data_IF_068421124913
#
_entry.id   IF_068421124913
#
_cell.length_a   1.000
_cell.length_b   1.000
_cell.length_c   1.000
_cell.angle_alpha   90.00
_cell.angle_beta   90.00
_cell.angle_gamma   90.00
#
_symmetry.space_group_name_H-M   'P 1'
#
loop_
_entity.id
_entity.type
_entity.pdbx_description
1 polymer ?
#
# COMPACT_ATOMS: atom_id res chain seq x y z
N UNK A 1 -26.81 21.80 20.90
CA UNK A 1 -27.06 22.63 21.88
C UNK A 1 -26.51 23.95 21.94
N UNK A 2 -27.57 25.12 22.71
CA UNK A 2 -27.47 26.40 22.58
C UNK A 2 -26.42 27.40 23.85
N UNK A 3 -25.37 27.70 24.09
CA UNK A 3 -24.59 28.18 25.11
C UNK A 3 -24.34 29.51 24.86
N UNK A 4 -24.73 30.61 26.16
CA UNK A 4 -24.80 31.95 26.28
C UNK A 4 -23.10 32.27 26.33
N UNK A 5 -22.39 31.37 27.02
CA UNK A 5 -21.09 31.55 27.04
C UNK A 5 -20.18 30.38 26.68
N UNK A 6 -20.12 29.98 25.48
CA UNK A 6 -19.07 28.57 24.85
C UNK A 6 -18.13 28.89 25.46
N UNK A 7 -17.48 27.61 26.26
CA UNK A 7 -15.99 27.27 26.21
C UNK A 7 -15.22 26.24 25.73
N UNK A 8 -14.29 26.62 25.04
CA UNK A 8 -13.50 25.49 24.21
C UNK A 8 -12.04 24.97 24.58
N UNK A 9 -12.02 24.04 24.70
CA UNK A 9 -10.69 23.33 24.14
C UNK A 9 -9.64 23.69 23.17
N UNK A 10 -8.46 24.87 22.87
CA UNK A 10 -8.10 25.10 22.26
C UNK A 10 -8.28 26.32 21.33
N UNK A 11 -7.14 26.35 19.91
CA UNK A 11 -8.08 27.72 19.58
C UNK A 11 -8.53 27.32 18.36
N UNK A 12 -8.94 25.78 17.76
CA UNK A 12 -9.42 25.32 16.84
C UNK A 12 -11.14 25.43 17.00
N UNK A 13 -11.61 25.36 18.35
CA UNK A 13 -12.98 25.49 18.86
C UNK A 13 -13.01 23.94 18.33
N UNK A 14 -12.69 22.92 18.56
CA UNK A 14 -12.97 21.74 18.19
C UNK A 14 -13.53 21.33 19.08
N UNK A 15 -13.35 21.41 20.24
CA UNK A 15 -13.89 20.53 21.81
C UNK A 15 -14.18 21.22 22.39
N UNK A 16 -16.25 21.11 22.90
CA UNK A 16 -16.63 22.17 24.24
C UNK A 16 -16.57 21.83 25.41
N UNK A 17 -15.80 22.61 25.60
CA UNK A 17 -15.58 22.44 27.59
C UNK A 17 -16.25 22.81 28.53
N UNK A 18 -17.78 23.32 28.50
CA UNK A 18 -18.66 23.47 29.69
C UNK A 18 -18.98 22.36 30.11
N UNK A 19 -18.50 22.50 31.26
CA UNK A 19 -19.44 20.52 31.93
C UNK A 19 -20.78 21.21 32.35
N UNK A 20 -21.53 22.11 33.05
CA UNK A 20 -22.89 22.48 32.35
C UNK A 20 -23.90 21.73 31.14
N UNK A 21 -23.05 21.93 30.09
CA UNK A 21 -23.64 21.15 28.86
C UNK A 21 -23.54 20.09 28.14
N UNK A 22 -22.59 19.17 29.10
CA UNK A 22 -22.56 17.48 29.16
C UNK A 22 -24.06 17.51 30.25
N UNK A 23 -23.84 17.94 31.43
CA UNK A 23 -24.95 17.41 32.91
C UNK A 23 -26.22 17.69 31.79
N UNK A 24 -26.84 18.76 31.22
CA UNK A 24 -27.63 19.48 30.62
C UNK A 24 -28.60 18.06 29.51
N UNK A 25 -27.14 17.78 27.99
CA UNK A 25 -27.85 17.01 27.43
C UNK A 25 -27.87 15.82 27.49
N UNK A 26 -27.30 15.02 28.99
CA UNK A 26 -27.27 13.49 29.42
C UNK A 26 -28.58 13.54 30.12
N UNK A 27 -29.39 14.48 31.27
CA UNK A 27 -30.28 14.46 31.57
C UNK A 27 -31.54 14.16 30.44
N UNK A 28 -31.71 15.17 29.60
CA UNK A 28 -32.43 15.32 28.51
C UNK A 28 -32.88 14.13 27.67
N UNK A 29 -31.13 13.53 27.24
CA UNK A 29 -31.35 12.29 26.29
C UNK A 29 -31.86 11.50 26.68
N UNK A 30 -31.28 11.05 28.52
CA UNK A 30 -31.80 10.13 28.86
C UNK A 30 -33.30 9.90 29.16
N UNK A 31 -33.81 10.57 29.58
CA UNK A 31 -35.07 11.24 29.62
C UNK A 31 -35.89 10.48 28.73
N UNK A 32 -35.78 11.29 27.63
CA UNK A 32 -36.29 11.22 26.24
C UNK A 32 -35.78 10.00 25.45
N UNK A 33 -34.69 9.15 25.77
CA UNK A 33 -34.68 7.97 24.95
C UNK A 33 -35.05 7.07 25.60
N UNK A 34 -34.99 7.29 27.16
CA UNK A 34 -36.28 6.20 27.98
C UNK A 34 -37.17 6.04 27.87
N UNK A 35 -38.19 6.94 27.61
CA UNK A 35 -39.35 7.58 27.06
C UNK A 35 -39.56 6.92 25.83
N UNK A 36 -38.44 7.08 24.62
CA UNK A 36 -38.79 6.70 23.29
C UNK A 36 -38.94 5.02 23.41
N UNK A 37 -37.95 4.37 24.00
CA UNK A 37 -37.84 2.92 24.17
C UNK A 37 -39.16 2.44 24.81
N UNK A 38 -39.37 2.88 26.04
CA UNK A 38 -40.89 2.28 26.75
C UNK A 38 -42.17 2.41 25.37
N UNK A 39 -42.12 3.81 25.07
CA UNK A 39 -43.55 3.58 24.00
C UNK A 39 -43.31 3.39 22.36
N UNK A 40 -42.28 2.19 22.16
CA UNK A 40 -41.46 2.31 20.99
C UNK A 40 -40.68 0.55 21.50
N UNK A 41 -41.79 -0.64 21.95
CA UNK A 41 -40.97 -1.54 22.66
C UNK A 41 -40.11 -2.18 21.21
N UNK A 42 -41.01 -2.35 20.06
CA UNK A 42 -40.40 -3.23 19.29
C UNK A 42 -39.08 -2.69 18.67
N UNK A 43 -39.27 -1.51 18.24
CA UNK A 43 -38.14 -0.37 18.16
C UNK A 43 -36.66 -0.82 19.28
N UNK A 44 -37.47 -0.74 20.33
CA UNK A 44 -36.74 -0.77 21.84
C UNK A 44 -36.09 -2.28 21.51
N UNK A 45 -36.60 -3.56 21.20
CA UNK A 45 -36.20 -4.87 20.89
C UNK A 45 -35.20 -4.88 19.85
N UNK A 46 -35.10 -4.38 18.83
CA UNK A 46 -34.56 -4.49 17.48
C UNK A 46 -32.74 -3.47 18.14
N UNK A 47 -33.06 -2.15 18.48
CA UNK A 47 -31.74 -1.46 19.34
C UNK A 47 -31.24 -2.63 20.00
N UNK A 48 -31.93 -2.86 20.91
CA UNK A 48 -31.38 -3.88 21.86
C UNK A 48 -30.55 -4.92 21.95
N UNK A 49 -31.41 -5.24 20.58
CA UNK A 49 -30.82 -7.09 19.91
C UNK A 49 -29.25 -6.54 19.28
N UNK A 50 -29.28 -5.41 18.63
CA UNK A 50 -28.52 -4.82 17.96
C UNK A 50 -26.99 -4.74 18.76
N UNK A 51 -27.50 -4.00 19.91
CA UNK A 51 -26.31 -3.16 20.96
C UNK A 51 -25.98 -4.86 21.97
N UNK A 52 -26.46 -5.78 22.27
CA UNK A 52 -26.15 -7.23 22.07
C UNK A 52 -25.27 -8.21 21.65
N UNK A 53 -25.38 -7.79 20.14
CA UNK A 53 -25.19 -8.60 19.29
C UNK A 53 -23.32 -8.13 19.06
N UNK A 54 -23.00 -6.75 19.19
CA UNK A 54 -22.10 -5.78 19.14
C UNK A 54 -21.93 -5.92 20.39
N UNK A 55 -22.08 -6.33 21.37
CA UNK A 55 -21.37 -6.11 22.88
C UNK A 55 -20.52 -8.06 23.04
N UNK A 56 -21.33 -8.72 22.29
CA UNK A 56 -21.20 -10.16 22.45
C UNK A 56 -19.92 -10.04 21.39
N UNK A 57 -19.82 -9.71 20.24
CA UNK A 57 -19.25 -9.27 19.03
C UNK A 57 -17.83 -8.69 19.90
N UNK A 58 -18.28 -7.86 20.53
CA UNK A 58 -16.51 -7.26 21.22
C UNK A 58 -16.09 -8.21 22.47
N UNK A 59 -16.98 -8.97 23.05
CA UNK A 59 -16.43 -9.94 24.41
C UNK A 59 -15.38 -11.27 23.33
N UNK A 60 -16.10 -11.34 22.06
CA UNK A 60 -15.17 -12.16 20.87
C UNK A 60 -13.67 -11.70 20.29
N UNK A 61 -14.14 -10.52 20.01
CA UNK A 61 -12.95 -9.65 19.69
C UNK A 61 -12.01 -9.88 20.93
N UNK A 62 -12.46 -9.80 22.01
CA UNK A 62 -11.09 -9.57 23.27
C UNK A 62 -11.00 -10.48 23.16
N UNK A 63 -11.72 -12.15 23.56
CA UNK A 63 -11.12 -13.09 23.97
C UNK A 63 -9.98 -13.79 22.64
N UNK A 64 -10.33 -13.61 21.54
CA UNK A 64 -9.60 -13.55 20.38
C UNK A 64 -8.47 -13.03 20.30
N UNK A 65 -8.74 -12.36 20.92
CA UNK A 65 -7.31 -10.85 20.93
C UNK A 65 -6.15 -11.11 21.83
N UNK A 66 -7.24 -11.89 23.32
CA UNK A 66 -6.27 -12.08 24.35
C UNK A 66 -5.61 -13.48 24.17
N UNK A 67 -6.23 -14.38 23.68
CA UNK A 67 -5.83 -15.84 22.94
C UNK A 67 -4.47 -15.64 22.41
N UNK A 68 -4.68 -14.72 20.81
CA UNK A 68 -3.74 -14.35 20.02
C UNK A 68 -2.12 -13.92 20.82
N UNK A 69 -2.58 -13.16 22.11
CA UNK A 69 -1.82 -11.88 22.46
C UNK A 69 -0.95 -13.51 23.77
N UNK A 70 -1.62 -13.96 24.43
CA UNK A 70 -1.14 -15.18 25.78
C UNK A 70 -0.46 -16.26 24.80
N UNK A 71 -0.93 -16.55 23.10
CA UNK A 71 -0.21 -18.06 22.67
C UNK A 71 1.04 -17.40 22.23
N UNK A 72 1.29 -15.46 22.12
CA UNK A 72 2.80 -15.02 21.90
C UNK A 72 3.23 -15.02 23.22
N UNK A 73 3.34 -14.81 24.25
CA UNK A 73 3.76 -14.68 25.45
C UNK A 73 4.16 -16.16 26.09
N UNK A 74 3.13 -17.17 25.53
CA UNK A 74 3.47 -18.66 26.54
C UNK A 74 4.95 -19.20 25.34
N UNK A 75 5.05 -18.78 24.35
CA UNK A 75 5.94 -19.18 23.23
C UNK A 75 7.18 -18.33 23.06
N UNK A 76 7.38 -17.34 23.86
CA UNK A 76 7.96 -16.54 24.21
C UNK A 76 8.17 -15.52 22.73
N UNK A 77 7.57 -14.31 22.53
CA UNK A 77 7.39 -13.63 21.71
C UNK A 77 7.43 -14.28 20.12
N UNK A 78 7.00 -15.23 19.96
CA UNK A 78 7.23 -16.17 19.15
C UNK A 78 6.74 -15.12 17.74
N UNK A 79 7.69 -15.04 16.48
CA UNK A 79 6.77 -14.46 15.74
C UNK A 79 6.74 -15.11 14.49
N UNK A 80 5.94 -14.27 13.37
CA UNK A 80 5.34 -15.09 12.06
C UNK A 80 5.87 -16.44 12.52
N UNK A 81 6.21 -17.59 12.15
CA UNK A 81 6.76 -18.55 11.01
C UNK A 81 7.46 -18.10 9.44
N UNK A 82 6.50 -17.40 8.86
CA UNK A 82 6.54 -16.43 7.50
C UNK A 82 8.03 -15.64 8.00
N UNK A 83 7.59 -14.59 9.30
CA UNK A 83 8.63 -13.56 9.13
C UNK A 83 9.78 -13.73 9.07
N UNK A 84 10.67 -13.33 7.85
CA UNK A 84 12.14 -13.31 8.19
C UNK A 84 12.51 -11.97 8.93
N UNK A 85 12.99 -11.72 9.80
CA UNK A 85 12.76 -10.47 10.95
C UNK A 85 14.42 -10.05 10.15
N UNK A 86 14.88 -8.10 10.73
CA UNK A 86 15.82 -8.06 10.83
C UNK A 86 16.56 -7.71 12.19
N UNK A 87 17.82 -8.00 12.28
CA UNK A 87 18.75 -7.78 13.25
C UNK A 87 18.60 -6.76 14.45
N UNK A 88 18.27 -5.26 14.04
CA UNK A 88 17.91 -4.22 14.21
C UNK A 88 17.19 -4.17 15.64
N UNK A 89 17.01 -3.71 16.62
CA UNK A 89 15.60 -3.80 17.47
C UNK A 89 15.23 -2.07 17.72
N UNK A 90 15.98 -1.10 16.89
CA UNK A 90 15.78 -0.12 16.91
C UNK A 90 14.48 0.27 15.66
N UNK A 91 13.25 0.84 16.01
CA UNK A 91 12.23 1.13 15.19
C UNK A 91 12.33 2.28 14.07
N UNK A 92 13.54 3.10 14.55
CA UNK A 92 13.43 4.45 13.51
C UNK A 92 13.97 3.68 12.30
N UNK A 93 15.12 2.93 12.19
CA UNK A 93 15.79 2.53 11.20
C UNK A 93 15.09 1.00 10.13
N UNK A 94 14.29 0.45 11.26
CA UNK A 94 13.71 -0.64 11.34
C UNK A 94 12.53 -0.34 10.11
N UNK A 95 12.69 -1.48 8.98
CA UNK A 95 11.38 -1.58 7.50
C UNK A 95 11.11 -3.32 7.95
N UNK A 96 9.55 -3.00 7.48
CA UNK A 96 8.71 -4.16 7.03
C UNK A 96 8.61 -4.29 5.57
N UNK A 97 8.70 -4.70 4.62
CA UNK A 97 7.97 -5.38 3.82
C UNK A 97 7.25 -6.19 3.91
N UNK A 98 5.96 -6.39 3.24
CA UNK A 98 5.35 -6.61 3.20
C UNK A 98 4.85 -7.42 1.75
N UNK A 99 4.87 -8.68 1.23
CA UNK A 99 5.19 -8.70 0.07
C UNK A 99 4.62 -10.27 -0.56
N UNK A 100 3.39 -9.95 -2.02
CA UNK A 100 2.84 -10.70 -2.40
C UNK A 100 3.72 -12.08 -3.04
N UNK A 101 3.27 -12.91 -2.28
CA UNK A 101 3.66 -14.28 -2.75
C UNK A 101 4.87 -14.97 -1.45
N UNK A 102 5.00 -16.40 -1.34
CA UNK A 102 6.30 -16.56 -1.47
C UNK A 102 7.45 -16.58 -2.35
N UNK A 103 7.28 -16.40 -3.22
CA UNK A 103 8.15 -16.36 -4.32
C UNK A 103 8.76 -15.17 -4.54
N UNK A 104 7.95 -13.95 -4.78
CA UNK A 104 8.39 -12.72 -4.03
C UNK A 104 9.28 -12.05 -3.10
N UNK A 105 8.68 -12.71 -1.79
CA UNK A 105 9.03 -13.06 -0.36
C UNK A 105 10.30 -14.00 -0.26
N UNK A 106 10.74 -14.96 -1.17
CA UNK A 106 11.96 -15.49 -0.82
C UNK A 106 12.87 -14.71 -1.49
N UNK A 107 12.79 -14.26 -2.95
CA UNK A 107 13.46 -12.97 -3.31
C UNK A 107 14.10 -11.26 -2.65
N UNK A 108 13.06 -10.86 -1.92
CA UNK A 108 13.29 -10.02 -0.93
C UNK A 108 14.10 -10.94 0.25
N UNK A 109 13.79 -11.71 0.91
CA UNK A 109 15.02 -12.27 1.76
C UNK A 109 15.77 -12.52 1.64
N UNK A 110 16.34 -12.97 -0.09
CA UNK A 110 17.60 -13.09 -0.10
C UNK A 110 18.64 -11.71 -0.52
N UNK A 111 18.00 -10.83 -1.40
CA UNK A 111 18.02 -9.49 -1.76
C UNK A 111 18.50 -8.44 -0.53
N UNK A 112 17.74 -8.58 0.52
CA UNK A 112 17.56 -7.51 1.56
C UNK A 112 18.42 -6.91 2.27
N UNK A 113 18.95 -6.33 2.85
CA UNK A 113 19.54 -5.98 4.05
C UNK A 113 19.37 -6.08 5.34
N UNK A 114 19.86 -7.35 5.57
CA UNK A 114 18.98 -8.24 6.87
C UNK A 114 19.27 -7.58 8.42
N UNK A 115 20.28 -6.41 8.41
CA UNK A 115 20.49 -5.63 9.53
C UNK A 115 19.08 -4.77 9.75
N UNK A 116 18.15 -4.13 8.73
CA UNK A 116 17.16 -3.03 8.92
C UNK A 116 15.92 -3.77 8.46
N UNK A 117 16.20 -4.55 7.55
CA UNK A 117 14.81 -5.02 6.58
C UNK A 117 14.45 -6.39 7.05
N UNK A 118 13.07 -6.35 7.49
CA UNK A 118 12.28 -7.46 7.75
C UNK A 118 10.97 -8.19 6.32
N UNK A 119 10.86 -9.15 5.89
CA UNK A 119 10.11 -9.53 4.83
C UNK A 119 9.07 -10.50 5.63
N UNK A 120 7.50 -10.05 5.47
CA UNK A 120 6.64 -10.90 5.58
C UNK A 120 5.72 -11.21 4.54
N UNK A 121 5.90 -12.13 3.84
CA UNK A 121 5.24 -12.94 2.25
C UNK A 121 3.88 -13.12 3.05
N UNK A 122 2.71 -12.60 2.10
CA UNK A 122 1.50 -12.61 2.41
C UNK A 122 1.01 -14.00 1.20
N UNK A 123 0.54 -15.05 1.63
CA UNK A 123 -0.31 -15.90 0.81
C UNK A 123 -1.70 -15.79 0.43
N UNK A 124 -1.92 -15.36 -0.58
CA UNK A 124 -3.16 -14.93 -1.52
C UNK A 124 -3.65 -13.88 -0.81
N UNK A 125 -5.25 -13.75 -1.47
CA UNK A 125 -5.79 -12.09 -1.09
C UNK A 125 -6.39 -12.32 0.14
N UNK A 126 -5.76 -11.06 0.99
CA UNK A 126 -5.97 -10.73 2.28
C UNK A 126 -7.57 -10.63 2.61
N UNK A 127 -8.12 -11.00 3.20
CA UNK A 127 -9.45 -11.09 3.94
C UNK A 127 -10.31 -9.81 4.03
N UNK A 128 -11.25 -8.86 3.29
CA UNK A 128 -11.73 -8.11 3.44
C UNK A 128 -12.26 -7.67 4.90
N UNK A 129 -11.77 -6.64 5.21
CA UNK A 129 -11.78 -6.39 6.67
C UNK A 129 -13.12 -5.59 6.92
N UNK A 130 -13.09 -4.58 5.63
CA UNK A 130 -14.60 -3.87 5.84
C UNK A 130 -16.19 -4.89 5.91
N UNK A 131 -15.89 -5.80 5.53
CA UNK A 131 -17.02 -6.98 5.31
C UNK A 131 -17.41 -8.01 6.55
N UNK A 132 -15.95 -7.53 7.12
CA UNK A 132 -15.58 -8.84 7.99
C UNK A 132 -15.64 -8.55 9.37
N UNK A 133 -16.58 -8.91 10.22
CA UNK A 133 -16.53 -8.62 11.57
C UNK A 133 -14.97 -8.58 12.36
N UNK A 134 -14.18 -8.16 13.35
CA UNK A 134 -12.47 -8.22 13.99
C UNK A 134 -12.57 -9.68 14.55
N UNK A 135 -13.70 -10.10 15.14
CA UNK A 135 -13.30 -11.77 15.42
C UNK A 135 -12.77 -12.49 13.89
N UNK A 136 -13.27 -12.49 12.74
CA UNK A 136 -12.91 -12.99 11.75
C UNK A 136 -12.10 -12.68 10.93
N UNK A 137 -11.81 -11.58 11.10
CA UNK A 137 -10.32 -10.81 10.79
C UNK A 137 -9.64 -11.43 11.73
N UNK A 138 -9.25 -11.03 13.06
CA UNK A 138 -8.41 -11.74 13.99
C UNK A 138 -8.49 -13.54 14.01
N UNK A 139 -8.89 -14.21 13.24
CA UNK A 139 -9.16 -15.78 12.84
C UNK A 139 -8.08 -15.82 11.70
N UNK A 140 -7.84 -14.65 10.94
CA UNK A 140 -7.33 -14.59 9.83
C UNK A 140 -5.78 -14.91 9.85
N UNK A 141 -4.63 -16.12 8.79
CA UNK A 141 -3.58 -16.33 9.70
C UNK A 141 -2.39 -14.93 9.07
N UNK A 142 -3.14 -14.56 8.15
CA UNK A 142 -2.28 -13.37 7.48
C UNK A 142 -2.61 -12.05 7.92
N UNK A 143 -3.98 -11.66 8.42
CA UNK A 143 -4.09 -10.83 9.35
C UNK A 143 -3.46 -10.70 11.05
N UNK A 144 -3.38 -11.78 11.24
CA UNK A 144 -2.11 -12.36 12.49
C UNK A 144 -0.85 -12.03 12.39
N UNK A 145 -0.45 -12.68 11.83
CA UNK A 145 0.91 -12.75 11.24
C UNK A 145 1.48 -11.28 11.14
N UNK A 146 0.62 -10.15 10.34
CA UNK A 146 1.24 -8.82 10.31
C UNK A 146 0.88 -7.93 11.89
N UNK A 147 -0.29 -8.53 12.68
CA UNK A 147 -0.34 -7.94 13.72
C UNK A 147 0.81 -8.40 14.57
N UNK A 148 1.17 -9.62 14.83
CA UNK A 148 1.96 -9.77 15.91
C UNK A 148 3.62 -9.65 15.28
N UNK A 149 3.66 -9.66 13.85
CA UNK A 149 4.98 -8.96 13.26
C UNK A 149 5.20 -7.05 13.44
N UNK A 150 4.01 -6.19 13.29
CA UNK A 150 4.10 -4.92 14.17
C UNK A 150 4.23 -4.78 15.79
N UNK A 151 4.01 -5.83 16.39
CA UNK A 151 3.62 -5.63 17.66
C UNK A 151 2.88 -4.38 18.47
N UNK A 152 1.90 -4.13 17.42
CA UNK A 152 0.94 -2.94 18.07
C UNK A 152 -0.53 -3.51 18.87
N UNK A 153 -0.33 -4.32 19.03
CA UNK A 153 -1.89 -4.80 19.11
C UNK A 153 -2.66 -4.46 17.81
N UNK A 154 -4.01 -4.62 18.21
CA UNK A 154 -5.05 -4.27 17.40
C UNK A 154 -6.41 -3.28 18.04
N UNK A 155 -6.61 -2.35 17.56
CA UNK A 155 -8.32 -1.69 17.39
C UNK A 155 -8.04 -0.89 19.20
N UNK A 156 -8.76 -1.54 20.30
CA UNK A 156 -8.51 -0.81 21.48
C UNK A 156 -7.53 -0.90 22.58
N UNK A 157 -6.65 -1.89 21.96
CA UNK A 157 -5.12 -1.90 22.54
C UNK A 157 -4.17 -1.72 21.71
N UNK A 158 -4.41 -1.53 20.73
CA UNK A 158 -3.44 -0.90 19.65
C UNK A 158 -2.60 0.73 20.66
N UNK A 159 -1.30 0.21 20.28
CA UNK A 159 -0.33 0.75 21.12
C UNK A 159 0.72 1.45 20.07
N UNK A 160 1.22 2.49 19.66
CA UNK A 160 1.76 2.76 18.03
C UNK A 160 3.58 2.57 19.21
N UNK A 161 3.60 3.70 20.01
CA UNK A 161 4.55 3.07 20.82
C UNK A 161 5.35 1.92 21.04
N UNK A 162 4.59 0.75 20.75
CA UNK A 162 5.45 -0.50 20.35
C UNK A 162 5.37 -0.95 19.23
N UNK A 163 5.40 0.02 17.79
CA UNK A 163 5.44 -0.18 16.88
C UNK A 163 6.90 -0.42 16.45
N UNK A 164 7.54 -2.10 16.08
CA UNK A 164 8.56 -2.22 15.81
C UNK A 164 9.16 -1.83 14.77
N UNK A 165 8.73 -1.45 13.34
CA UNK A 165 9.22 -1.13 12.51
C UNK A 165 8.51 0.85 11.83
N UNK A 166 9.15 1.67 12.07
CA UNK A 166 8.82 2.99 11.54
C UNK A 166 8.70 2.91 10.39
N UNK A 167 8.78 1.93 9.27
CA UNK A 167 8.79 1.83 7.45
C UNK A 167 8.00 0.28 7.58
N UNK A 168 7.02 0.43 7.03
CA UNK A 168 5.86 -0.33 6.66
C UNK A 168 6.04 -0.13 5.27
N UNK A 169 6.29 -0.85 4.79
CA UNK A 169 6.57 -0.99 2.85
C UNK A 169 5.33 -1.95 2.13
N UNK A 170 4.47 -1.81 1.74
CA UNK A 170 3.85 -2.31 0.72
C UNK A 170 4.11 -2.75 -0.54
N UNK A 171 4.73 -4.28 -1.00
CA UNK A 171 5.24 -4.45 -1.93
C UNK A 171 5.02 -5.67 -2.90
N UNK A 172 3.51 -5.22 -3.46
CA UNK A 172 2.82 -5.74 -4.46
C UNK A 172 2.81 -5.86 -5.91
N UNK A 173 3.01 -6.61 -6.66
CA UNK A 173 3.12 -7.15 -8.23
C UNK A 173 2.23 -5.69 -8.97
N UNK A 174 2.67 -5.65 -9.98
CA UNK A 174 2.35 -4.42 -11.10
C UNK A 174 1.16 -4.73 -11.88
N UNK A 175 0.47 -5.65 -11.25
CA UNK A 175 -0.78 -6.15 -12.17
C UNK A 175 -2.50 -6.23 -11.26
N UNK A 176 -3.20 -6.59 -12.11
CA UNK A 176 -4.21 -6.42 -11.20
C UNK A 176 -4.66 -7.40 -9.85
N UNK A 177 -4.16 -7.71 -9.58
CA UNK A 177 -3.86 -8.86 -8.51
C UNK A 177 -2.92 -8.28 -7.42
N UNK A 178 -1.89 -7.37 -7.96
CA UNK A 178 -1.55 -6.60 -6.40
C UNK A 178 -2.24 -5.26 -6.18
N UNK A 179 -2.43 -5.06 -7.31
CA UNK A 179 -3.62 -3.70 -6.69
C UNK A 179 -4.55 -4.07 -6.09
N UNK A 180 -5.56 -5.33 -6.39
CA UNK A 180 -6.08 -5.60 -5.21
C UNK A 180 -5.27 -5.89 -3.86
N UNK A 181 -4.62 -6.62 -3.62
CA UNK A 181 -4.51 -7.36 -2.49
C UNK A 181 -3.86 -5.84 -1.89
N UNK A 182 -3.08 -4.71 -2.76
CA UNK A 182 -2.43 -3.22 -1.66
C UNK A 182 -4.00 -2.64 -1.71
N UNK A 183 -5.19 -2.48 -2.05
CA UNK A 183 -6.17 -2.10 -1.93
C UNK A 183 -7.07 -2.63 -0.59
N UNK A 184 -6.91 -4.20 -0.26
CA UNK A 184 -7.03 -4.54 0.82
C UNK A 184 -6.28 -4.22 1.98
N UNK A 185 -4.87 -4.27 1.74
CA UNK A 185 -3.81 -3.61 2.67
C UNK A 185 -4.36 -2.14 3.52
N UNK A 186 -4.56 -1.74 2.48
CA UNK A 186 -4.72 0.17 2.64
C UNK A 186 -6.30 0.23 3.46
N UNK A 187 -6.89 -0.78 3.41
CA UNK A 187 -8.47 -1.09 3.82
C UNK A 187 -8.30 -0.66 5.28
N UNK A 188 -7.31 -2.53 5.68
CA UNK A 188 -6.22 -3.03 6.56
C UNK A 188 -5.90 -1.66 7.87
N UNK A 189 -5.37 -1.63 7.48
CA UNK A 189 -4.14 0.23 7.89
C UNK A 189 -5.31 1.16 8.23
N UNK A 190 -6.32 1.73 7.22
CA UNK A 190 -7.21 3.04 7.53
C UNK A 190 -7.92 1.90 8.48
N UNK A 191 -9.06 0.98 8.55
CA UNK A 191 -9.67 0.56 9.58
C UNK A 191 -9.17 0.61 11.10
N UNK A 192 -7.67 -0.16 11.10
CA UNK A 192 -7.42 -0.63 12.27
C UNK A 192 -6.36 -0.28 12.69
N UNK A 193 -5.19 0.45 11.81
CA UNK A 193 -4.12 0.81 12.03
C UNK A 193 -3.76 2.30 11.50
N UNK A 194 -4.99 3.46 11.77
CA UNK A 194 -4.86 4.39 10.87
C UNK A 194 -3.54 5.32 11.98
N UNK A 195 -3.54 5.31 13.10
CA UNK A 195 -2.06 5.52 13.64
C UNK A 195 -0.61 5.73 12.74
N UNK A 196 -0.96 4.46 12.30
CA UNK A 196 0.10 4.43 11.42
C UNK A 196 0.31 5.16 10.56
N UNK A 197 -0.80 5.16 9.80
CA UNK A 197 -0.66 6.41 8.55
C UNK A 197 -0.47 7.65 8.72
N UNK A 198 -1.15 7.77 9.96
CA UNK A 198 -1.13 9.65 10.34
C UNK A 198 0.15 10.00 11.26
N UNK A 199 1.20 9.06 11.21
CA UNK A 199 2.15 9.07 11.66
C UNK A 199 3.67 8.86 10.66
N UNK A 200 3.10 8.51 9.16
CA UNK A 200 3.65 8.67 8.15
C UNK A 200 4.53 7.52 8.25
N UNK A 201 4.29 6.16 9.14
CA UNK A 201 4.76 5.00 8.86
C UNK A 201 4.74 3.94 7.55
N UNK A 202 3.16 4.09 6.97
CA UNK A 202 3.02 3.31 5.77
C UNK A 202 3.30 4.01 4.38
N UNK A 203 4.00 2.91 3.68
CA UNK A 203 4.65 3.57 2.35
C UNK A 203 4.66 1.83 1.02
N UNK A 204 4.27 2.92 -0.07
CA UNK A 204 3.83 1.54 -1.10
C UNK A 204 5.51 1.86 -1.98
N UNK A 205 5.91 0.80 -2.49
CA UNK A 205 6.87 0.53 -3.23
C UNK A 205 6.18 0.74 -4.86
N UNK A 206 7.59 1.16 -5.09
CA UNK A 206 7.50 1.52 -6.74
C UNK A 206 8.84 0.66 -7.59
N UNK A 207 8.33 -0.89 -7.72
CA UNK A 207 9.12 -1.61 -8.37
C UNK A 207 9.02 -0.72 -10.06
N UNK A 208 9.94 -0.86 -10.78
CA UNK A 208 10.05 -0.69 -12.44
C UNK A 208 9.06 -1.33 -13.29
N UNK A 209 8.94 -0.66 -14.30
CA UNK A 209 8.16 -1.39 -15.48
C UNK A 209 8.79 -1.97 -16.60
N UNK A 210 10.09 -1.05 -16.87
CA UNK A 210 10.80 -1.75 -17.61
C UNK A 210 12.30 -1.86 -17.18
N UNK A 211 13.01 -3.25 -17.95
CA UNK A 211 14.66 -2.98 -18.03
C UNK A 211 14.52 -2.87 -19.41
N UNK A 212 15.81 -1.99 -19.44
CA UNK A 212 16.07 -1.56 -20.74
C UNK A 212 17.57 -2.16 -21.10
N UNK A 213 18.49 -2.82 -21.65
CA UNK A 213 19.70 -3.38 -21.58
C UNK A 213 20.01 -3.54 -23.12
N UNK A 214 21.52 -2.84 -23.10
CA UNK A 214 22.00 -2.57 -24.53
C UNK A 214 23.84 -3.33 -24.06
N UNK A 215 24.28 -4.35 -24.65
CA UNK A 215 25.19 -5.42 -24.22
C UNK A 215 25.74 -5.60 -22.31
N UNK A 216 26.65 -4.64 -21.74
CA UNK A 216 26.69 -4.45 -20.73
C UNK A 216 25.88 -3.19 -19.65
N UNK A 217 25.48 -2.33 -20.18
CA UNK A 217 24.65 -1.17 -20.10
C UNK A 217 23.09 -1.79 -19.75
N UNK A 218 22.55 -1.49 -18.39
CA UNK A 218 21.27 -1.63 -18.34
C UNK A 218 21.00 -1.16 -17.42
N UNK A 219 19.50 -0.48 -17.86
CA UNK A 219 18.62 0.58 -17.04
C UNK A 219 17.77 0.04 -16.77
N UNK A 220 16.58 0.83 -15.64
CA UNK A 220 15.52 0.76 -15.56
C UNK A 220 14.32 1.85 -15.42
N UNK A 221 13.58 2.16 -15.76
CA UNK A 221 12.42 2.83 -16.11
C UNK A 221 10.73 2.31 -15.34
N UNK A 222 10.28 3.69 -14.80
CA UNK A 222 9.43 3.57 -13.96
C UNK A 222 8.28 3.91 -14.96
N UNK A 223 8.27 4.78 -15.59
CA UNK A 223 7.35 5.01 -16.64
C UNK A 223 7.51 4.77 -18.18
N UNK A 224 6.40 5.19 -18.96
CA UNK A 224 7.02 5.01 -20.38
C UNK A 224 7.09 6.33 -20.63
N UNK A 225 7.28 7.12 -20.19
CA UNK A 225 8.32 8.45 -20.65
C UNK A 225 9.39 7.99 -20.49
N UNK A 226 9.72 7.41 -19.23
CA UNK A 226 11.35 7.28 -18.93
C UNK A 226 11.47 6.10 -19.83
N UNK A 227 11.30 5.47 -19.89
CA UNK A 227 11.40 4.31 -21.53
C UNK A 227 11.90 4.87 -22.48
N UNK A 228 10.84 5.66 -23.21
CA UNK A 228 11.13 6.20 -24.27
C UNK A 228 12.58 7.31 -24.19
N UNK A 229 12.68 7.92 -23.23
CA UNK A 229 13.93 8.60 -23.42
C UNK A 229 15.32 8.03 -23.09
N UNK A 230 15.32 6.84 -22.37
CA UNK A 230 15.78 6.00 -22.25
C UNK A 230 16.44 5.08 -23.71
N UNK A 231 15.24 4.85 -24.26
CA UNK A 231 15.44 4.47 -25.25
C UNK A 231 16.22 5.26 -26.45
N UNK A 232 15.72 6.58 -26.42
CA UNK A 232 16.47 7.52 -27.00
C UNK A 232 17.90 8.00 -27.28
N UNK A 233 18.40 8.01 -25.95
CA UNK A 233 19.54 7.77 -25.44
C UNK A 233 20.36 6.84 -26.39
N UNK A 234 19.86 5.72 -25.79
CA UNK A 234 20.74 4.77 -26.36
C UNK A 234 20.98 5.25 -28.16
N UNK A 235 19.62 5.09 -28.89
CA UNK A 235 19.69 5.33 -30.68
C UNK A 235 20.60 6.40 -30.59
N UNK A 236 21.28 7.58 -29.89
CA UNK A 236 21.62 8.62 -29.93
C UNK A 236 23.44 8.17 -29.93
N UNK A 237 23.37 7.30 -28.69
CA UNK A 237 24.74 6.81 -28.11
C UNK A 237 25.16 5.94 -29.66
N UNK A 238 24.37 5.26 -30.43
CA UNK A 238 24.58 4.47 -31.25
C UNK A 238 25.16 5.09 -32.60
N UNK A 239 24.88 6.63 -33.10
CA UNK A 239 24.52 7.21 -34.19
C UNK A 239 25.98 8.06 -33.96
N UNK A 240 26.42 8.59 -32.55
CA UNK A 240 27.08 9.00 -32.25
C UNK A 240 28.59 8.09 -32.17
N UNK A 241 28.51 6.99 -32.18
CA UNK A 241 29.86 5.79 -32.37
C UNK A 241 29.86 5.27 -33.80
N UNK A 242 28.53 5.05 -34.08
CA UNK A 242 28.87 5.01 -36.19
C UNK A 242 29.76 6.49 -36.82
N UNK A 243 29.12 7.48 -36.06
CA UNK A 243 29.74 8.82 -36.88
C UNK A 243 31.21 8.83 -36.59
N UNK A 244 31.62 8.09 -35.17
CA UNK A 244 33.36 8.71 -34.89
C UNK A 244 33.92 7.45 -35.27
N UNK A 245 33.17 6.18 -36.16
CA UNK A 245 33.79 5.11 -36.82
C UNK A 245 34.06 5.06 -38.16
N UNK A 246 32.71 6.42 -38.58
CA UNK A 246 33.50 6.47 -39.91
C UNK A 246 34.08 7.80 -40.28
N UNK A 247 34.28 8.75 -39.10
CA UNK A 247 35.48 9.54 -39.04
C UNK A 247 36.56 9.04 -39.07
N UNK A 248 37.18 8.08 -38.82
CA UNK A 248 37.98 7.07 -38.89
C UNK A 248 38.30 6.59 -39.28
N UNK A 249 37.31 6.36 -40.67
CA UNK A 249 37.68 5.39 -41.67
C UNK A 249 37.50 6.38 -43.09
N UNK A 250 36.91 7.54 -42.96
CA UNK A 250 37.57 8.32 -44.19
C UNK A 250 38.39 9.59 -43.98
N UNK A 251 39.43 9.96 -44.36
CA UNK A 251 39.51 11.21 -44.38
C UNK A 251 38.89 12.60 -44.63
N UNK A 252 38.00 13.10 -43.66
CA UNK A 252 37.39 14.43 -43.92
C UNK A 252 36.87 15.02 -45.23
N UNK A 253 36.55 14.33 -46.09
CA UNK A 253 35.70 15.13 -47.26
C UNK A 253 34.77 14.01 -47.64
N UNK A 254 33.35 14.03 -46.91
CA UNK A 254 32.12 13.62 -47.20
C UNK A 254 31.19 13.23 -46.22
N UNK A 255 31.05 14.28 -45.17
CA UNK A 255 30.50 13.81 -43.88
C UNK A 255 29.48 14.73 -43.94
N UNK A 256 29.06 15.58 -44.87
CA UNK A 256 28.61 17.06 -44.61
C UNK A 256 26.87 16.36 -45.31
N UNK A 257 26.94 15.30 -46.44
CA UNK A 257 25.32 15.27 -47.26
C UNK A 257 25.08 13.86 -47.06
N UNK A 258 25.10 13.22 -45.75
CA UNK A 258 24.71 11.84 -45.38
C UNK A 258 23.81 12.25 -44.36
N UNK A 259 23.85 13.43 -43.50
CA UNK A 259 23.40 13.51 -42.11
C UNK A 259 21.45 14.41 -42.69
N UNK A 260 21.45 14.22 -43.52
CA UNK A 260 20.19 15.47 -43.53
C UNK A 260 18.77 14.03 -44.82
N UNK A 261 19.48 12.77 -44.61
CA UNK A 261 19.04 11.92 -45.32
C UNK A 261 18.32 10.77 -44.04
N UNK A 262 18.87 11.24 -43.22
CA UNK A 262 18.27 10.17 -42.28
C UNK A 262 16.69 10.34 -41.01
N UNK A 263 16.24 11.78 -41.56
CA UNK A 263 15.22 12.22 -40.87
C UNK A 263 14.30 12.17 -41.22
N UNK A 264 14.34 11.29 -42.01
CA UNK A 264 12.54 11.00 -42.81
C UNK A 264 12.25 9.39 -42.77
N UNK A 265 12.31 8.86 -41.48
CA UNK A 265 11.73 7.55 -41.19
C UNK A 265 11.26 7.11 -40.22
N UNK A 266 10.41 8.01 -39.35
CA UNK A 266 9.90 7.66 -37.82
C UNK A 266 8.76 7.77 -38.02
N UNK A 267 7.91 6.52 -38.62
CA UNK A 267 6.30 6.56 -38.83
C UNK A 267 6.11 5.30 -38.98
N UNK A 268 5.28 4.95 -37.93
CA UNK A 268 4.46 3.63 -38.04
C UNK A 268 5.12 2.11 -38.06
N UNK A 269 4.75 1.31 -36.79
CA UNK A 269 4.72 -0.25 -36.80
C UNK A 269 5.69 -1.14 -35.86
N UNK A 270 5.38 -0.85 -34.87
CA UNK A 270 5.36 -2.63 -33.68
C UNK A 270 6.28 -3.41 -33.94
N UNK A 271 6.65 -4.70 -33.23
CA UNK A 271 7.69 -5.09 -32.09
C UNK A 271 9.03 -5.38 -32.40
N UNK A 272 9.23 -5.82 -34.22
CA UNK A 272 10.60 -6.67 -34.36
C UNK A 272 11.41 -5.86 -35.21
N UNK A 273 11.36 -4.27 -35.01
CA UNK A 273 12.13 -3.57 -34.76
C UNK A 273 13.17 -3.08 -33.52
N UNK A 274 12.81 -3.65 -32.76
CA UNK A 274 13.46 -3.64 -30.86
C UNK A 274 14.84 -4.34 -31.02
N UNK A 275 14.99 -5.43 -31.95
CA UNK A 275 16.14 -6.21 -31.60
C UNK A 275 17.17 -5.79 -32.79
N UNK A 276 16.33 -4.71 -33.86
CA UNK A 276 17.15 -4.67 -34.94
C UNK A 276 17.92 -3.36 -34.32
N UNK A 277 17.67 -2.47 -33.09
CA UNK A 277 18.24 -1.14 -33.08
C UNK A 277 19.20 -1.85 -31.67
N UNK A 278 19.63 -2.84 -31.47
CA UNK A 278 20.62 -3.31 -30.76
C UNK A 278 20.12 -3.03 -29.24
N UNK A 279 19.30 -2.90 -28.99
CA UNK A 279 18.98 -3.31 -27.51
C UNK A 279 18.33 -4.30 -27.10
N UNK A 280 17.30 -4.83 -25.77
CA UNK A 280 16.67 -5.02 -25.60
C UNK A 280 15.76 -4.67 -24.21
N UNK A 281 14.68 -4.66 -24.87
CA UNK A 281 13.19 -3.95 -23.60
C UNK A 281 12.82 -5.20 -23.08
N UNK A 282 13.12 -5.39 -21.83
CA UNK A 282 11.84 -6.33 -20.82
C UNK A 282 11.08 -6.10 -20.11
N UNK A 283 9.69 -6.12 -20.14
CA UNK A 283 8.95 -5.55 -19.18
C UNK A 283 8.86 -6.32 -17.89
N UNK A 284 8.20 -6.04 -16.76
CA UNK A 284 7.91 -6.96 -15.38
C UNK A 284 6.90 -6.65 -15.50
N UNK A 285 5.92 -7.94 -15.08
CA UNK A 285 4.59 -8.14 -14.65
C UNK A 285 4.59 -8.13 -12.73
N UNK A 286 5.43 -8.54 -12.55
CA UNK A 286 5.81 -9.36 -10.87
C UNK A 286 6.67 -9.10 -10.78
N UNK A 287 7.37 -8.87 -9.33
CA UNK A 287 8.15 -9.39 -8.94
C UNK A 287 9.34 -9.73 -8.71
N UNK A 288 8.03 -11.49 -9.09
CA UNK A 288 9.38 -12.62 -8.98
C UNK A 288 10.02 -12.86 -10.09
N UNK A 289 10.12 -11.74 -11.09
CA UNK A 289 10.63 -12.08 -12.53
C UNK A 289 11.68 -11.53 -12.28
N UNK A 290 11.96 -10.78 -11.12
CA UNK A 290 13.38 -9.61 -10.30
C UNK A 290 13.89 -11.04 -9.34
N UNK A 291 15.53 -10.67 -9.85
CA UNK A 291 16.41 -11.79 -9.37
C UNK A 291 16.88 -10.92 -8.07
N UNK A 292 17.50 -11.49 -6.95
CA UNK A 292 17.32 -10.52 -6.02
C UNK A 292 18.24 -9.06 -5.98
N UNK A 293 19.26 -9.74 -6.60
CA UNK A 293 20.25 -8.25 -6.61
C UNK A 293 19.66 -7.14 -7.28
N UNK A 294 18.42 -7.13 -8.72
CA UNK A 294 18.11 -6.47 -8.94
C UNK A 294 16.68 -6.11 -8.71
N UNK A 295 16.08 -6.86 -7.71
CA UNK A 295 15.06 -6.11 -6.43
C UNK A 295 16.08 -5.28 -6.04
N UNK A 296 17.08 -5.43 -4.89
CA UNK A 296 17.57 -4.71 -4.07
C UNK A 296 18.10 -3.38 -5.01
N UNK A 297 18.29 -3.78 -6.25
CA UNK A 297 18.89 -2.35 -6.90
C UNK A 297 17.77 -1.11 -6.86
N UNK A 298 16.78 -1.73 -7.50
CA UNK A 298 15.76 -1.17 -7.59
C UNK A 298 14.78 -0.82 -6.79
N UNK A 299 14.34 -1.64 -6.11
CA UNK A 299 13.38 -1.19 -4.87
C UNK A 299 13.37 -0.99 -3.38
N UNK A 300 14.56 -2.21 -3.05
CA UNK A 300 14.65 -2.10 -1.69
C UNK A 300 15.94 -1.20 -1.22
N UNK A 301 16.74 -1.17 -1.82
CA UNK A 301 18.03 -0.25 -1.59
C UNK A 301 17.40 1.65 -1.12
N UNK A 302 17.71 2.14 -0.17
CA UNK A 302 17.38 3.38 0.76
C UNK A 302 17.84 4.30 -0.39
N UNK A 303 18.87 4.46 -1.29
CA UNK A 303 19.70 5.01 -2.10
C UNK A 303 19.20 5.69 -3.26
N UNK A 304 18.50 4.31 -4.32
CA UNK A 304 17.87 4.27 -5.32
C UNK A 304 16.12 4.29 -5.57
N UNK A 305 15.82 2.99 -4.50
CA UNK A 305 14.29 2.95 -4.11
C UNK A 305 13.46 4.10 -4.58
N UNK A 306 11.89 4.65 -5.22
CA UNK A 306 11.04 5.22 -5.24
C UNK A 306 9.63 4.13 -4.00
N UNK A 307 9.72 5.38 -2.90
CA UNK A 307 8.73 4.91 -2.00
C UNK A 307 7.47 6.13 -1.80
N UNK A 308 6.33 6.19 -1.90
CA UNK A 308 5.28 6.29 -2.39
C UNK A 308 4.24 6.62 -0.55
N UNK A 309 4.47 7.85 0.22
CA UNK A 309 3.74 7.67 1.68
C UNK A 309 2.65 7.67 1.38
N UNK A 310 1.80 7.09 2.56
CA UNK A 310 0.59 6.83 2.50
C UNK A 310 -0.23 8.38 3.54
N UNK A 311 -0.93 9.31 3.06
CA UNK A 311 -1.36 10.31 3.79
C UNK A 311 -2.99 10.13 3.96
N UNK A 312 -3.68 10.78 4.71
CA UNK A 312 -5.15 10.56 5.18
C UNK A 312 -4.89 12.45 5.11
N UNK A 313 -5.76 12.85 3.80
CA UNK A 313 -6.14 14.43 3.88
C UNK A 313 -7.73 14.57 4.57
N UNK A 314 -8.44 13.67 4.15
CA UNK A 314 -9.81 13.79 4.42
C UNK A 314 -10.04 12.16 4.94
N UNK A 315 -10.81 12.51 6.73
CA UNK A 315 -10.67 10.93 6.65
C UNK A 315 -11.86 10.89 6.51
N UNK A 316 -13.26 11.45 6.16
CA UNK A 316 -14.36 11.41 6.02
C UNK A 316 -14.85 10.87 4.10
N UNK A 317 -13.79 11.63 4.05
CA UNK A 317 -13.80 11.10 2.30
C UNK A 317 -13.29 10.01 1.71
N UNK A 318 -12.19 9.64 2.80
CA UNK A 318 -11.33 8.30 2.43
C UNK A 318 -12.55 7.02 3.45
N UNK A 319 -13.18 7.08 4.32
CA UNK A 319 -14.04 6.35 4.51
C UNK A 319 -14.97 6.17 3.88
N UNK A 320 -16.12 7.19 3.46
CA UNK A 320 -17.06 7.18 2.06
C UNK A 320 -16.60 6.33 0.88
N UNK A 321 -15.04 6.35 0.42
CA UNK A 321 -14.68 5.45 -0.47
C UNK A 321 -14.62 3.96 -0.31
N UNK A 322 -13.84 3.97 1.37
CA UNK A 322 -13.62 2.42 1.58
C UNK A 322 -14.89 1.70 1.67
N UNK A 323 -15.86 2.22 1.83
CA UNK A 323 -17.30 1.94 2.36
C UNK A 323 -17.71 1.34 0.64
N UNK A 324 -17.60 2.42 -0.54
CA UNK A 324 -18.24 2.14 -1.53
C UNK A 324 -17.61 1.09 -2.53
N UNK A 325 -16.19 0.73 -2.22
CA UNK A 325 -15.22 0.11 -2.81
C UNK A 325 -15.51 -1.23 -1.90
N UNK A 326 -15.52 -1.36 -0.92
CA UNK A 326 -14.77 -2.65 -0.31
C UNK A 326 -16.39 -2.76 0.74
N UNK A 327 -17.14 -2.37 0.75
CA UNK A 327 -18.70 -2.25 2.01
C UNK A 327 -19.27 -3.49 1.23
N UNK A 328 -20.51 -3.71 1.74
CA UNK A 328 -21.24 -5.29 1.36
C UNK A 328 -22.52 -4.31 -0.01
N UNK A 329 -22.87 -3.68 0.18
CA UNK A 329 -23.45 -2.75 -0.86
C UNK A 329 -23.03 -3.24 -2.52
N UNK A 330 -23.24 -3.98 -3.24
CA UNK A 330 -22.74 -3.59 -4.62
C UNK A 330 -23.35 -2.75 -5.37
N UNK A 331 -24.42 -2.11 -5.65
CA UNK A 331 -24.93 -0.96 -6.29
C UNK A 331 -24.57 0.52 -6.24
N UNK A 332 -23.64 0.75 -5.44
CA UNK A 332 -23.12 2.14 -5.58
C UNK A 332 -21.17 1.60 -6.26
N UNK A 333 -21.12 0.62 -5.67
CA UNK A 333 -19.18 0.26 -6.32
C UNK A 333 -19.65 0.27 -7.46
N UNK A 334 -20.89 -0.59 -8.00
CA UNK A 334 -21.03 -0.66 -9.62
C UNK A 334 -20.81 0.63 -10.42
N UNK A 335 -21.76 1.57 -9.61
CA UNK A 335 -22.04 3.07 -10.67
C UNK A 335 -20.38 3.72 -10.19
N UNK A 336 -19.89 3.64 -9.48
CA UNK A 336 -18.66 3.89 -9.23
C UNK A 336 -17.56 3.75 -10.17
N UNK A 337 -17.45 2.24 -10.62
CA UNK A 337 -16.93 1.45 -11.60
C UNK A 337 -17.40 2.47 -12.93
N UNK A 338 -18.56 2.45 -13.14
CA UNK A 338 -19.30 3.04 -14.33
C UNK A 338 -18.22 3.82 -14.41
N UNK A 339 -18.83 5.00 -13.93
CA UNK A 339 -18.59 6.66 -13.40
C UNK A 339 -16.70 6.73 -14.08
N UNK A 340 -16.30 5.88 -13.45
CA UNK A 340 -14.39 6.02 -13.62
C UNK A 340 -13.80 5.50 -14.50
N UNK A 341 -14.90 4.43 -14.97
CA UNK A 341 -14.09 3.04 -16.27
C UNK A 341 -13.09 3.93 -17.19
N UNK A 342 -13.41 4.80 -17.59
CA UNK A 342 -12.51 5.82 -18.66
C UNK A 342 -11.45 6.51 -18.18
N UNK A 343 -11.25 6.21 -17.09
CA UNK A 343 -9.86 6.59 -16.45
C UNK A 343 -8.92 6.14 -16.04
N UNK A 344 -9.26 4.60 -16.61
CA UNK A 344 -8.31 3.75 -15.97
C UNK A 344 -6.93 3.94 -17.73
N UNK A 345 -5.72 3.82 -17.30
CA UNK A 345 -5.12 4.29 -17.98
C UNK A 345 -4.09 2.76 -18.53
N UNK A 346 -4.14 2.00 -17.36
CA UNK A 346 -3.60 0.65 -17.44
C UNK A 346 -4.28 -0.54 -16.92
N UNK A 347 -5.43 -0.86 -17.34
CA UNK A 347 -5.94 -2.13 -17.13
C UNK A 347 -5.05 -3.01 -18.02
N UNK A 348 -4.68 -4.04 -17.41
CA UNK A 348 -3.96 -5.23 -18.00
C UNK A 348 -4.60 -5.23 -19.59
N UNK A 349 -3.47 -5.46 -20.51
CA UNK A 349 -3.33 -5.97 -22.10
C UNK A 349 -2.78 -6.93 -22.15
#
# INVERSE_FOLDING_TARGET
IKLRQPQFEGQTKAKLGNPEARTAVETVVAYTLEEYLEKNPNDAKEILGTCILAAKARQAAKAAKDTVLRKGVLDGLALPGKLADCSSRQPEESELFIVEGDSAGGSAKQGRDRRFQAILPLRGKILNVEKARLDKALSSKEVKALIIAMGTAIADSFDITKLRYHRIVIMTDADVDGAHIRTLLLTLFFRYFQPVIEAGHLYIAQPPLFKISRGKDARYAYSDEEKEKIVAEFKKAKSDKAAARLEKKTGKSQAAEAAEAAEVAADEGQPEEERALGFNIQRYKGLGEMNPGQLWETTMDPKNRVLKQVQIKDAKEADKVFDILMGDEVAPRKRFIQTHAKNVVNLDI
#
